data_IF_613877114435
#
_entry.id   IF_613877114435
#
_cell.length_a   1.000
_cell.length_b   1.000
_cell.length_c   1.000
_cell.angle_alpha   90.00
_cell.angle_beta   90.00
_cell.angle_gamma   90.00
#
_symmetry.space_group_name_H-M   'P 1'
#
loop_
_entity.id
_entity.type
_entity.pdbx_description
1 polymer ?
#
# COMPACT_ATOMS: atom_id res chain seq x y z
N UNK A 1 -8.24 -47.31 47.61
CA UNK A 1 -8.73 -47.56 46.32
C UNK A 1 -9.01 -45.45 46.02
N UNK A 2 -8.23 -44.48 47.07
CA UNK A 2 -9.22 -43.25 47.35
C UNK A 2 -8.03 -42.69 45.99
N UNK A 3 -6.80 -42.54 46.27
CA UNK A 3 -5.35 -41.85 45.77
C UNK A 3 -5.25 -42.02 43.87
N UNK A 4 -5.96 -43.06 43.38
CA UNK A 4 -6.32 -43.40 42.11
C UNK A 4 -7.25 -42.64 41.28
N UNK A 5 -8.36 -41.99 42.01
CA UNK A 5 -9.70 -41.25 41.74
C UNK A 5 -9.10 -40.18 41.64
N UNK A 6 -8.44 -39.59 42.72
CA UNK A 6 -7.57 -38.15 42.74
C UNK A 6 -6.61 -37.66 41.77
N UNK A 7 -5.58 -38.42 41.78
CA UNK A 7 -5.06 -38.21 40.60
C UNK A 7 -5.48 -38.26 38.84
N UNK A 8 -6.22 -39.57 38.54
CA UNK A 8 -7.10 -39.66 37.40
C UNK A 8 -8.07 -37.99 36.78
N UNK A 9 -8.44 -37.44 38.59
CA UNK A 9 -9.28 -36.56 38.44
C UNK A 9 -8.92 -34.97 37.77
N UNK A 10 -7.20 -34.73 38.87
CA UNK A 10 -6.40 -33.73 38.61
C UNK A 10 -5.65 -33.83 37.05
N UNK A 11 -5.40 -35.12 36.59
CA UNK A 11 -4.73 -35.08 35.17
C UNK A 11 -6.32 -35.05 33.96
N UNK A 12 -7.26 -34.96 34.30
CA UNK A 12 -8.47 -34.03 33.79
C UNK A 12 -8.41 -32.74 33.75
N UNK A 13 -8.22 -32.38 34.90
CA UNK A 13 -8.48 -31.15 35.07
C UNK A 13 -7.46 -30.40 34.40
N UNK A 14 -6.04 -31.04 34.74
CA UNK A 14 -4.92 -30.52 33.89
C UNK A 14 -4.78 -30.38 32.19
N UNK A 15 -5.89 -31.50 31.70
CA UNK A 15 -5.63 -31.65 30.44
C UNK A 15 -6.92 -30.70 29.85
N UNK A 16 -8.12 -30.69 30.72
CA UNK A 16 -9.02 -29.28 30.46
C UNK A 16 -8.34 -28.28 29.70
N UNK A 17 -7.49 -27.60 31.31
CA UNK A 17 -6.47 -26.16 31.76
C UNK A 17 -5.80 -26.45 30.33
N UNK A 18 -5.13 -27.56 29.85
CA UNK A 18 -4.52 -27.28 28.66
C UNK A 18 -5.23 -27.12 27.09
N UNK A 19 -5.83 -27.89 26.74
CA UNK A 19 -6.86 -27.43 26.09
C UNK A 19 -7.71 -26.23 25.57
N UNK A 20 -7.96 -25.95 26.87
CA UNK A 20 -8.51 -24.09 27.12
C UNK A 20 -7.41 -23.15 26.54
N UNK A 21 -6.05 -23.25 26.76
CA UNK A 21 -5.02 -22.11 26.36
C UNK A 21 -4.81 -22.41 25.12
N UNK A 22 -4.45 -24.21 25.14
CA UNK A 22 -4.24 -24.57 23.07
C UNK A 22 -5.45 -23.39 21.84
N UNK A 23 -6.65 -23.91 22.90
CA UNK A 23 -7.67 -22.98 21.45
C UNK A 23 -7.50 -21.82 21.78
N UNK A 24 -7.34 -21.00 22.71
CA UNK A 24 -7.24 -19.72 23.02
C UNK A 24 -5.98 -18.85 22.12
N UNK A 25 -5.06 -19.60 22.05
CA UNK A 25 -3.78 -19.39 21.45
C UNK A 25 -4.29 -19.73 19.71
N UNK A 26 -4.36 -20.49 19.20
CA UNK A 26 -5.09 -20.79 17.77
C UNK A 26 -6.18 -19.84 17.58
N UNK A 27 -7.11 -19.18 18.43
CA UNK A 27 -7.64 -18.45 18.17
C UNK A 27 -7.53 -16.80 18.12
N UNK A 28 -6.60 -16.65 19.09
CA UNK A 28 -5.77 -15.26 18.92
C UNK A 28 -4.89 -15.53 17.63
N UNK A 29 -4.09 -16.37 17.25
CA UNK A 29 -3.35 -16.64 15.70
C UNK A 29 -4.19 -16.38 14.61
N UNK A 30 -5.26 -16.77 14.57
CA UNK A 30 -6.47 -17.10 13.32
C UNK A 30 -7.12 -15.48 13.54
N UNK A 31 -6.92 -14.69 13.91
CA UNK A 31 -7.25 -13.54 13.72
C UNK A 31 -6.14 -12.03 13.41
N UNK A 32 -4.98 -12.88 13.70
CA UNK A 32 -3.70 -12.06 13.44
C UNK A 32 -3.52 -12.14 11.80
N UNK A 33 -3.64 -13.90 11.52
CA UNK A 33 -4.01 -14.39 9.68
C UNK A 33 -4.93 -13.85 9.11
N UNK A 34 -6.28 -13.58 10.06
CA UNK A 34 -7.25 -12.41 9.22
C UNK A 34 -7.02 -11.49 9.78
N UNK A 35 -6.15 -10.78 10.08
CA UNK A 35 -6.14 -8.90 10.21
C UNK A 35 -5.05 -8.63 9.24
N UNK A 36 -3.74 -9.74 9.27
CA UNK A 36 -2.92 -9.42 8.19
C UNK A 36 -3.58 -9.51 6.53
N UNK A 37 -4.02 -10.74 6.50
CA UNK A 37 -4.77 -10.53 5.56
C UNK A 37 -5.82 -9.43 4.66
N UNK A 38 -6.74 -9.01 5.68
CA UNK A 38 -7.40 -7.86 5.74
C UNK A 38 -6.49 -6.94 4.97
N UNK A 39 -5.58 -6.32 6.18
CA UNK A 39 -4.27 -5.20 5.49
C UNK A 39 -3.63 -5.66 4.21
N UNK A 40 -3.49 -6.11 4.16
CA UNK A 40 -2.74 -7.10 2.74
C UNK A 40 -3.77 -6.24 1.43
N UNK A 41 -4.84 -6.88 2.03
CA UNK A 41 -5.79 -6.98 1.22
C UNK A 41 -6.30 -5.12 0.43
N UNK A 42 -6.88 -4.77 1.68
CA UNK A 42 -6.74 -2.96 1.66
C UNK A 42 -5.75 -2.35 1.19
N UNK A 43 -4.47 -2.75 1.23
CA UNK A 43 -3.30 -1.90 0.67
C UNK A 43 -2.93 -2.19 -0.65
N UNK A 44 -3.67 -3.44 -1.04
CA UNK A 44 -4.00 -3.93 -2.76
C UNK A 44 -4.52 -2.63 -3.60
N UNK A 45 -6.03 -2.66 -2.73
CA UNK A 45 -7.28 -1.76 -3.25
C UNK A 45 -6.11 -0.76 -3.66
N UNK A 46 -5.80 0.31 -2.59
CA UNK A 46 -5.36 1.38 -2.29
C UNK A 46 -3.99 1.50 -3.23
N UNK A 47 -2.94 0.49 -3.34
CA UNK A 47 -2.12 0.51 -4.67
C UNK A 47 -2.54 0.29 -6.05
N UNK A 48 -3.56 -0.83 -6.32
CA UNK A 48 -4.31 -0.45 -7.82
C UNK A 48 -4.73 0.49 -8.32
N UNK A 49 -5.80 1.38 -7.02
CA UNK A 49 -6.75 2.63 -7.49
C UNK A 49 -6.11 3.94 -7.49
N UNK A 50 -4.78 4.21 -6.75
CA UNK A 50 -3.81 5.31 -6.73
C UNK A 50 -2.51 4.77 -7.92
N UNK A 51 -1.84 3.76 -7.69
CA UNK A 51 -0.50 3.34 -8.55
C UNK A 51 -0.60 3.01 -9.79
N UNK A 52 -1.59 2.11 -9.89
CA UNK A 52 -2.16 1.57 -10.77
C UNK A 52 -1.59 0.02 -11.51
N UNK A 53 -1.35 -0.52 -9.63
CA UNK A 53 -0.52 -1.47 -9.63
C UNK A 53 -1.48 -2.56 -9.76
N UNK A 54 -1.53 -3.23 -11.09
CA UNK A 54 -2.13 -4.82 -10.24
C UNK A 54 -1.75 -5.87 -9.54
N UNK A 55 -1.98 -5.38 -8.55
CA UNK A 55 -1.78 -6.68 -7.23
C UNK A 55 -2.95 -6.88 -6.79
N UNK A 56 -3.34 -8.28 -6.03
CA UNK A 56 -4.28 -8.72 -5.63
C UNK A 56 -3.76 -9.69 -4.72
N UNK A 57 -4.22 -10.20 -3.84
CA UNK A 57 -3.95 -11.42 -3.01
C UNK A 57 -4.47 -12.76 -3.92
N UNK A 58 -3.67 -13.32 -4.11
CA UNK A 58 -4.28 -14.91 -4.38
C UNK A 58 -4.70 -16.01 -3.92
N UNK A 59 -5.74 -16.31 -4.64
CA UNK A 59 -7.34 -17.41 -4.21
C UNK A 59 -6.47 -17.76 -3.70
N UNK A 60 -5.50 -18.95 -3.70
CA UNK A 60 -4.70 -20.06 -2.89
C UNK A 60 -4.38 -19.45 -1.48
N UNK A 61 -4.38 -18.17 -1.19
CA UNK A 61 -3.97 -18.17 0.23
C UNK A 61 -5.51 -17.85 1.03
N UNK A 62 -6.19 -16.98 -0.32
CA UNK A 62 -7.78 -16.95 0.50
C UNK A 62 -8.31 -18.16 0.88
N UNK A 63 -8.51 -19.27 0.15
CA UNK A 63 -8.52 -20.39 0.35
C UNK A 63 -8.76 -21.24 1.99
N UNK A 64 -7.51 -20.78 2.04
CA UNK A 64 -6.37 -21.49 3.06
C UNK A 64 -7.01 -20.73 4.80
N UNK A 65 -6.76 -19.61 4.09
CA UNK A 65 -7.29 -18.63 5.50
C UNK A 65 -9.14 -18.80 6.07
N UNK A 66 -9.88 -19.40 4.53
CA UNK A 66 -11.19 -19.81 4.91
C UNK A 66 -11.23 -21.58 4.99
N UNK A 67 -10.08 -21.82 4.61
CA UNK A 67 -10.19 -23.00 5.64
C UNK A 67 -9.98 -23.40 7.31
N UNK A 68 -9.15 -23.06 6.86
CA UNK A 68 -8.24 -22.56 8.86
C UNK A 68 -9.68 -21.87 9.71
N UNK A 69 -10.44 -20.87 9.10
CA UNK A 69 -11.51 -20.24 9.98
C UNK A 69 -12.66 -21.56 9.92
N UNK A 70 -13.02 -22.61 8.55
CA UNK A 70 -13.91 -23.43 8.77
C UNK A 70 -13.37 -24.57 10.18
N UNK A 71 -12.27 -25.01 10.38
CA UNK A 71 -11.76 -26.03 11.59
C UNK A 71 -11.90 -25.01 13.07
N UNK A 72 -11.83 -23.45 13.27
CA UNK A 72 -12.53 -22.72 13.84
C UNK A 72 -13.70 -22.92 14.69
N UNK A 73 -14.96 -22.46 13.39
CA UNK A 73 -15.82 -22.85 13.84
C UNK A 73 -16.55 -23.98 14.02
N UNK A 74 -16.06 -25.15 13.18
CA UNK A 74 -16.05 -26.30 13.26
C UNK A 74 -15.75 -27.03 15.19
N UNK A 75 -15.30 -25.86 15.84
CA UNK A 75 -14.07 -26.47 16.88
C UNK A 75 -13.63 -27.53 16.86
N UNK A 76 -12.46 -27.91 15.42
CA UNK A 76 -11.91 -28.68 15.42
C UNK A 76 -10.11 -28.20 15.44
N UNK A 77 -9.82 -27.90 16.70
CA UNK A 77 -8.88 -27.38 16.99
C UNK A 77 -7.33 -28.31 17.12
N UNK A 78 -7.64 -29.15 16.68
CA UNK A 78 -6.71 -30.59 16.69
C UNK A 78 -6.05 -30.37 14.99
N UNK A 79 -7.13 -30.30 14.15
CA UNK A 79 -7.17 -30.24 12.63
C UNK A 79 -6.66 -28.67 12.51
N UNK A 80 -6.85 -27.37 13.13
CA UNK A 80 -6.37 -26.02 12.88
C UNK A 80 -4.73 -26.02 13.13
N UNK A 81 -4.32 -26.64 14.82
CA UNK A 81 -3.32 -26.51 15.05
C UNK A 81 -2.18 -27.32 14.09
N UNK A 82 -2.50 -28.48 13.39
CA UNK A 82 -1.79 -28.95 12.14
C UNK A 82 -1.94 -27.75 11.31
N UNK A 83 -2.79 -26.91 11.14
CA UNK A 83 -2.54 -25.95 9.68
C UNK A 83 -1.91 -24.93 10.14
N UNK A 84 -1.95 -24.67 11.47
CA UNK A 84 -2.10 -22.82 11.32
C UNK A 84 -0.83 -21.95 10.74
N UNK A 85 0.31 -22.74 11.21
CA UNK A 85 1.91 -22.23 10.89
C UNK A 85 1.53 -22.34 9.36
N UNK A 86 1.64 -23.38 8.91
CA UNK A 86 1.00 -23.20 7.55
C UNK A 86 0.88 -21.83 6.67
N UNK A 87 -0.35 -21.43 7.28
CA UNK A 87 -1.65 -20.31 6.93
C UNK A 87 -0.63 -19.05 7.37
N UNK A 88 -0.03 -19.16 8.33
CA UNK A 88 0.85 -18.23 8.74
C UNK A 88 1.70 -17.94 7.82
N UNK A 89 2.65 -18.53 7.73
CA UNK A 89 4.03 -18.89 6.70
C UNK A 89 3.71 -18.37 5.11
N UNK A 90 1.92 -18.75 4.94
CA UNK A 90 1.68 -18.15 3.16
C UNK A 90 0.89 -16.83 3.28
N UNK A 91 0.29 -16.52 3.97
CA UNK A 91 -0.39 -15.50 4.34
C UNK A 91 0.62 -13.59 5.04
N UNK A 92 1.92 -14.36 5.39
CA UNK A 92 3.07 -13.18 5.48
C UNK A 92 3.94 -13.40 4.77
N UNK A 93 4.13 -14.13 3.65
CA UNK A 93 4.82 -14.35 2.41
C UNK A 93 4.13 -13.50 1.33
N UNK A 94 2.50 -13.89 1.11
CA UNK A 94 1.90 -13.17 0.11
C UNK A 94 2.04 -11.60 0.37
N UNK A 95 1.60 -10.88 1.67
CA UNK A 95 1.80 -10.03 2.41
C UNK A 95 2.91 -8.90 2.20
N UNK A 96 4.34 -9.95 2.42
CA UNK A 96 5.68 -9.06 1.27
C UNK A 96 5.71 -9.16 0.46
N UNK A 97 5.40 -9.82 -0.79
CA UNK A 97 5.22 -9.77 -1.90
C UNK A 97 4.37 -9.01 -2.18
N UNK A 98 3.11 -8.71 -1.86
CA UNK A 98 2.49 -7.01 -2.64
C UNK A 98 3.34 -6.24 -1.63
N UNK A 99 3.65 -5.88 -0.27
CA UNK A 99 4.34 -4.50 0.33
C UNK A 99 5.78 -4.71 -0.98
N UNK A 100 6.32 -5.12 -1.37
CA UNK A 100 7.58 -5.15 -2.03
C UNK A 100 7.35 -4.79 -3.62
N UNK A 101 6.33 -5.21 -3.99
CA UNK A 101 5.82 -4.24 -5.34
C UNK A 101 5.01 -3.28 -5.05
N UNK A 102 4.21 -2.84 -4.03
CA UNK A 102 3.97 -1.63 -3.57
C UNK A 102 4.83 -0.58 -3.35
N UNK A 103 6.03 -0.78 -2.30
CA UNK A 103 7.46 -0.25 -2.30
C UNK A 103 7.77 0.38 -3.53
N UNK A 104 8.29 -0.77 -4.73
CA UNK A 104 8.90 -0.14 -6.10
C UNK A 104 7.94 1.02 -6.84
N UNK A 105 6.51 0.56 -6.65
CA UNK A 105 5.89 1.52 -7.75
C UNK A 105 5.87 3.18 -6.72
N UNK A 106 5.71 3.14 -5.53
CA UNK A 106 5.49 3.90 -5.05
C UNK A 106 6.51 4.56 -4.79
N UNK A 107 7.75 4.50 -4.59
CA UNK A 107 9.24 5.04 -5.02
C UNK A 107 9.19 5.52 -6.24
N UNK A 108 9.16 4.90 -7.14
CA UNK A 108 8.82 5.47 -8.02
C UNK A 108 8.39 7.58 -8.54
N UNK A 109 6.72 6.70 -7.97
CA UNK A 109 5.75 7.72 -7.75
C UNK A 109 6.33 8.89 -6.87
N UNK A 110 6.94 8.50 -6.20
CA UNK A 110 7.35 9.67 -5.09
C UNK A 110 8.41 10.09 -5.40
N UNK A 111 9.42 9.79 -6.21
CA UNK A 111 10.58 10.62 -6.94
C UNK A 111 10.09 11.53 -8.26
N UNK A 112 8.83 10.92 -8.52
CA UNK A 112 8.18 11.61 -9.82
C UNK A 112 7.59 12.65 -8.37
N UNK A 113 6.92 12.80 -7.72
CA UNK A 113 5.94 14.11 -6.79
C UNK A 113 7.49 15.31 -6.46
N UNK A 114 8.31 14.67 -6.02
CA UNK A 114 9.86 15.22 -5.87
C UNK A 114 10.19 16.32 -7.12
N UNK A 115 10.03 15.59 -7.88
CA UNK A 115 11.02 16.28 -9.09
C UNK A 115 9.54 17.11 -9.68
N UNK A 116 8.47 16.87 -9.72
CA UNK A 116 7.35 17.99 -9.95
C UNK A 116 7.55 19.32 -8.60
N UNK A 117 7.82 18.65 -7.30
CA UNK A 117 8.33 19.71 -6.25
C UNK A 117 9.06 20.64 -6.56
N UNK A 118 10.35 20.33 -7.09
CA UNK A 118 11.65 20.82 -7.36
C UNK A 118 11.29 22.38 -8.08
N UNK A 119 10.47 20.91 -9.78
CA UNK A 119 10.15 21.76 -10.73
C UNK A 119 9.76 23.37 -10.47
N UNK A 120 8.23 23.14 -9.59
CA UNK A 120 7.60 24.13 -9.05
C UNK A 120 8.27 25.45 -8.19
N UNK A 121 9.45 24.69 -7.64
CA UNK A 121 10.12 26.17 -6.89
C UNK A 121 10.29 27.13 -7.87
N UNK A 122 10.45 26.69 -9.12
CA UNK A 122 10.97 27.54 -10.46
C UNK A 122 9.69 27.96 -10.95
N UNK A 123 8.53 27.63 -11.49
CA UNK A 123 7.53 27.78 -12.11
C UNK A 123 6.54 28.31 -11.23
N UNK A 124 6.64 28.08 -10.28
CA UNK A 124 4.91 28.43 -9.35
C UNK A 124 4.00 28.47 -10.07
N UNK A 125 3.47 27.01 -10.76
CA UNK A 125 2.30 26.60 -11.41
C UNK A 125 1.42 26.34 -10.75
N UNK A 126 2.17 25.24 -9.28
CA UNK A 126 0.83 24.21 -8.56
C UNK A 126 1.11 24.62 -7.46
N UNK A 127 0.42 24.19 -6.21
CA UNK A 127 0.27 24.52 -5.54
C UNK A 127 1.34 23.67 -4.40
N UNK A 128 2.27 24.34 -3.93
CA UNK A 128 3.25 23.58 -3.10
C UNK A 128 3.09 23.07 -1.76
N UNK A 129 1.88 23.09 -1.18
CA UNK A 129 1.67 22.91 0.14
C UNK A 129 0.68 21.37 -0.25
N UNK A 130 -0.01 21.42 -1.12
CA UNK A 130 -0.42 19.86 -2.04
C UNK A 130 0.83 18.90 -2.05
N UNK A 131 1.78 19.53 -3.25
CA UNK A 131 2.82 18.96 -2.81
C UNK A 131 4.01 18.30 -2.24
N UNK A 132 3.89 19.07 -1.01
CA UNK A 132 4.55 18.03 0.20
C UNK A 132 3.42 17.24 0.93
N UNK A 133 2.09 17.79 0.88
CA UNK A 133 1.77 16.77 1.41
C UNK A 133 1.18 15.74 0.71
N UNK A 134 1.59 14.95 -0.79
CA UNK A 134 1.44 13.92 -1.68
C UNK A 134 3.24 13.68 -1.72
N UNK A 135 4.01 14.39 -1.19
CA UNK A 135 5.09 13.35 -1.20
C UNK A 135 5.59 13.01 0.31
N UNK A 136 5.02 13.51 1.38
CA UNK A 136 4.83 13.26 2.66
C UNK A 136 4.43 12.11 2.87
N UNK A 137 2.53 11.99 1.88
CA UNK A 137 2.15 10.51 1.69
C UNK A 137 2.74 9.26 1.35
N UNK A 138 3.53 9.80 0.10
CA UNK A 138 4.22 8.30 -0.44
C UNK A 138 5.47 8.30 0.45
N UNK A 139 5.64 8.54 1.48
CA UNK A 139 6.95 8.72 1.98
C UNK A 139 6.48 8.26 3.44
N UNK A 140 5.47 8.07 4.19
CA UNK A 140 5.24 7.41 5.03
C UNK A 140 4.23 6.72 5.38
N UNK A 141 3.46 6.86 4.15
CA UNK A 141 2.36 5.47 3.46
C UNK A 141 1.37 4.74 4.59
N UNK A 142 1.03 6.13 5.14
CA UNK A 142 -0.10 5.63 6.60
C UNK A 142 -1.38 5.74 6.16
N UNK A 143 -2.21 4.89 5.42
CA UNK A 143 -2.91 4.91 5.16
C UNK A 143 -4.33 4.01 5.83
N UNK A 144 -3.58 3.18 7.33
CA UNK A 144 -4.28 2.72 8.04
C UNK A 144 -5.04 3.72 9.12
N UNK A 145 -4.69 5.27 9.09
CA UNK A 145 -5.44 6.00 9.83
C UNK A 145 -6.35 6.29 9.30
N UNK A 146 -6.54 6.73 7.92
CA UNK A 146 -7.81 6.84 7.10
C UNK A 146 -8.84 5.61 6.36
N UNK A 147 -8.61 4.05 7.10
CA UNK A 147 -9.29 3.27 6.70
C UNK A 147 -9.84 2.77 8.00
N UNK A 148 -8.69 2.85 8.77
CA UNK A 148 -9.90 2.05 10.39
C UNK A 148 -10.44 4.02 11.43
N UNK A 149 -11.26 4.26 10.50
CA UNK A 149 -12.07 4.99 11.38
C UNK A 149 -13.03 4.23 12.14
N UNK A 150 -13.73 5.21 12.74
CA UNK A 150 -14.47 4.62 13.76
C UNK A 150 -16.15 4.23 13.39
N UNK A 151 -15.95 4.98 12.39
CA UNK A 151 -17.72 4.26 11.51
C UNK A 151 -17.07 2.85 10.25
N UNK A 152 -15.74 2.54 10.06
CA UNK A 152 -15.53 1.62 9.40
C UNK A 152 -15.22 0.30 9.86
N UNK A 153 -14.61 0.24 11.16
CA UNK A 153 -14.91 -0.87 12.25
C UNK A 153 -15.88 -1.78 12.02
N UNK A 154 -17.09 -1.45 11.93
CA UNK A 154 -17.96 -1.98 11.53
C UNK A 154 -18.30 -3.21 10.53
N UNK A 155 -17.30 -3.15 9.44
CA UNK A 155 -17.42 -4.11 8.16
C UNK A 155 -16.28 -4.12 7.76
N UNK A 156 -15.65 -5.20 6.99
CA UNK A 156 -14.37 -4.97 5.84
C UNK A 156 -15.30 -4.28 4.45
N UNK A 157 -16.37 -4.37 4.60
CA UNK A 157 -16.79 -4.11 3.11
C UNK A 157 -17.00 -2.17 3.17
N UNK A 158 -17.17 -1.77 4.30
CA UNK A 158 -16.80 -0.08 4.73
C UNK A 158 -15.48 -0.45 4.64
N UNK A 159 -14.32 -0.56 5.34
CA UNK A 159 -12.66 -0.60 5.21
C UNK A 159 -12.70 -0.79 3.40
N UNK A 160 -13.39 -1.16 2.59
CA UNK A 160 -12.95 -1.17 1.48
C UNK A 160 -13.39 0.05 0.80
N UNK A 161 -14.39 0.00 0.75
CA UNK A 161 -15.30 1.53 0.60
C UNK A 161 -13.84 3.00 0.99
N UNK A 162 -13.11 2.72 1.92
CA UNK A 162 -12.81 4.18 2.52
C UNK A 162 -11.04 3.61 1.85
N UNK A 163 -10.48 2.52 1.75
CA UNK A 163 -9.56 2.13 1.01
C UNK A 163 -9.60 2.50 -0.77
N UNK A 164 -10.97 2.86 -1.48
CA UNK A 164 -11.09 3.44 -2.51
C UNK A 164 -11.35 4.75 -2.53
N UNK A 165 -11.69 5.28 -1.14
CA UNK A 165 -12.31 6.79 -1.12
C UNK A 165 -10.50 7.19 -0.96
N UNK A 166 -9.45 6.80 0.01
CA UNK A 166 -8.44 7.35 0.35
C UNK A 166 -7.41 7.34 -1.29
N UNK A 167 -8.00 5.92 -2.02
CA UNK A 167 -6.80 5.93 -3.70
C UNK A 167 -7.26 7.17 -4.23
N UNK A 168 -8.87 7.35 -4.21
CA UNK A 168 -9.38 8.98 -5.07
C UNK A 168 -8.73 9.61 -4.88
N UNK A 169 -9.18 9.99 -3.85
CA UNK A 169 -8.25 11.75 -2.86
C UNK A 169 -6.69 11.58 -3.25
N UNK A 170 -5.58 10.82 -2.91
CA UNK A 170 -4.70 10.88 -3.77
C UNK A 170 -4.38 10.78 -5.12
N UNK A 171 -5.05 10.46 -5.57
CA UNK A 171 -5.19 10.08 -7.43
C UNK A 171 -5.80 11.42 -7.59
N UNK A 172 -6.74 12.14 -7.45
CA UNK A 172 -7.41 13.59 -7.39
C UNK A 172 -6.20 14.58 -7.08
N UNK A 173 -5.99 14.65 -5.95
CA UNK A 173 -4.73 15.67 -5.87
C UNK A 173 -3.33 14.90 -6.83
N UNK A 174 -2.73 13.84 -6.93
CA UNK A 174 -1.81 14.10 -8.09
C UNK A 174 -2.38 14.59 -9.58
N UNK A 175 -3.73 13.96 -9.97
CA UNK A 175 -3.88 14.54 -11.44
C UNK A 175 -3.90 16.26 -11.19
N UNK A 176 -4.50 16.35 -9.91
CA UNK A 176 -4.50 18.17 -10.25
C UNK A 176 -3.25 19.12 -10.01
N UNK A 177 -2.28 18.86 -9.47
CA UNK A 177 -0.86 19.16 -9.28
C UNK A 177 -0.27 18.82 -10.80
N UNK A 178 -0.42 17.55 -11.24
CA UNK A 178 0.15 17.30 -12.66
C UNK A 178 -0.63 18.15 -13.77
N UNK A 179 -2.02 18.28 -13.75
CA UNK A 179 -2.53 19.54 -14.41
C UNK A 179 -2.06 21.09 -14.17
N UNK A 180 -2.45 21.41 -13.22
CA UNK A 180 -1.80 22.61 -12.49
C UNK A 180 0.11 23.09 -13.22
N UNK A 181 0.77 21.78 -13.03
CA UNK A 181 2.10 22.44 -13.12
C UNK A 181 2.42 21.79 -15.08
N UNK A 182 1.82 21.10 -15.67
CA UNK A 182 1.81 20.97 -17.37
C UNK A 182 1.05 21.26 -18.02
N UNK A 183 -0.27 21.93 -17.13
CA UNK A 183 -1.04 22.53 -18.01
C UNK A 183 -1.00 24.03 -19.15
N UNK A 184 0.42 24.30 -18.45
CA UNK A 184 0.69 25.49 -19.32
C UNK A 184 1.15 24.95 -20.37
N UNK A 185 1.79 23.88 -20.57
CA UNK A 185 2.71 23.41 -21.53
C UNK A 185 1.83 22.29 -22.69
N UNK A 186 0.55 21.78 -21.77
CA UNK A 186 -0.02 21.04 -23.03
C UNK A 186 -0.70 21.33 -23.87
N UNK A 187 -0.49 20.19 -24.83
CA UNK A 187 -0.13 20.63 -26.49
C UNK A 187 0.76 21.64 -27.24
N UNK A 188 1.63 21.90 -26.37
CA UNK A 188 2.67 22.51 -27.08
C UNK A 188 3.93 21.23 -27.01
N UNK A 189 5.39 21.98 -27.60
CA UNK A 189 6.36 20.96 -27.95
C UNK A 189 7.17 20.92 -26.99
N UNK A 190 6.91 21.09 -25.42
CA UNK A 190 7.28 21.37 -24.41
C UNK A 190 6.67 20.53 -23.40
N UNK A 191 5.38 19.45 -23.33
CA UNK A 191 4.95 18.68 -23.11
C UNK A 191 5.84 17.43 -22.90
N UNK A 192 6.36 16.94 -23.76
CA UNK A 192 7.36 16.05 -24.17
C UNK A 192 8.18 16.11 -22.83
N UNK A 193 9.16 17.27 -23.59
CA UNK A 193 10.00 17.85 -22.41
C UNK A 193 9.81 17.63 -20.94
N UNK A 194 8.77 18.31 -20.43
CA UNK A 194 8.34 18.34 -19.06
C UNK A 194 7.80 16.58 -18.08
N UNK A 195 7.37 15.46 -19.38
CA UNK A 195 7.13 14.25 -18.93
C UNK A 195 8.41 13.60 -19.10
N UNK A 196 9.35 14.01 -19.78
CA UNK A 196 10.98 13.29 -19.27
C UNK A 196 11.59 13.58 -18.20
N UNK A 197 11.69 15.46 -18.28
CA UNK A 197 12.07 16.14 -16.39
C UNK A 197 11.95 15.47 -15.48
N UNK A 198 10.11 14.51 -15.21
CA UNK A 198 9.85 14.34 -14.36
C UNK A 198 9.66 12.57 -14.64
N UNK A 199 10.33 12.45 -15.70
CA UNK A 199 10.92 11.08 -15.06
C UNK A 199 11.98 10.58 -14.68
N UNK A 200 12.95 9.69 -13.98
CA UNK A 200 13.75 8.64 -13.23
C UNK A 200 14.94 8.94 -13.61
N UNK A 201 15.09 9.40 -15.24
CA UNK A 201 16.36 9.59 -15.93
C UNK A 201 15.85 10.91 -17.02
N UNK A 202 16.43 11.87 -16.49
CA UNK A 202 16.29 13.15 -17.18
C UNK A 202 16.98 13.41 -18.50
N UNK A 203 16.08 13.73 -19.49
CA UNK A 203 17.45 13.96 -20.48
C UNK A 203 18.27 15.26 -20.42
N UNK A 204 19.19 14.88 -21.24
CA UNK A 204 20.32 16.11 -21.18
C UNK A 204 19.89 16.93 -21.94
N UNK A 205 20.03 18.33 -22.18
CA UNK A 205 19.97 19.78 -22.64
C UNK A 205 20.07 18.69 -24.50
N UNK A 206 21.26 18.59 -24.45
CA UNK A 206 21.75 17.53 -26.02
C UNK A 206 21.05 16.75 -26.57
N UNK A 207 20.12 15.95 -25.66
CA UNK A 207 18.82 14.74 -26.15
C UNK A 207 17.95 15.52 -26.92
N UNK A 208 17.12 17.00 -26.76
CA UNK A 208 16.69 17.55 -27.10
C UNK A 208 16.62 18.00 -28.56
N UNK A 209 15.79 18.23 -29.13
CA UNK A 209 15.67 18.36 -30.75
C UNK A 209 15.74 20.04 -30.53
N UNK A 210 15.80 20.55 -31.68
CA UNK A 210 16.28 22.26 -32.09
C UNK A 210 14.98 23.15 -31.88
N UNK A 211 13.78 22.69 -32.16
CA UNK A 211 12.96 23.28 -31.48
C UNK A 211 12.24 22.95 -30.19
N UNK A 212 12.52 22.05 -29.55
CA UNK A 212 12.35 21.76 -28.38
C UNK A 212 13.06 22.96 -27.27
N UNK A 213 14.56 23.05 -27.80
CA UNK A 213 15.41 23.74 -26.90
C UNK A 213 15.51 25.64 -27.51
N UNK A 214 14.52 25.63 -28.51
CA UNK A 214 14.43 27.04 -28.78
C UNK A 214 13.13 27.43 -28.03
N UNK A 215 11.95 26.39 -27.67
CA UNK A 215 10.53 26.72 -26.87
C UNK A 215 11.12 26.54 -25.56
N UNK A 216 12.12 25.72 -25.00
CA UNK A 216 12.26 25.73 -23.49
C UNK A 216 13.12 27.21 -23.41
N UNK A 217 14.26 28.01 -23.96
CA UNK A 217 14.62 28.94 -24.12
C UNK A 217 13.57 30.63 -23.84
N UNK A 218 12.56 30.31 -24.64
CA UNK A 218 11.51 31.32 -24.01
C UNK A 218 10.47 31.11 -23.05
N UNK A 219 10.55 29.70 -22.35
CA UNK A 219 9.77 29.15 -20.87
C UNK A 219 10.54 29.96 -19.99
N UNK A 220 9.27 29.69 -18.62
CA UNK A 220 9.98 29.77 -17.78
C UNK A 220 10.67 28.66 -16.93
N UNK A 221 10.57 27.40 -17.87
CA UNK A 221 11.77 26.43 -17.96
C UNK A 221 13.14 26.33 -17.89
N UNK A 222 13.07 27.37 -18.72
CA UNK A 222 14.87 27.74 -18.79
C UNK A 222 16.04 27.62 -17.57
N UNK A 223 15.50 28.36 -16.81
CA UNK A 223 15.93 28.62 -15.33
C UNK A 223 16.15 27.26 -14.70
N UNK A 224 15.27 26.50 -14.71
CA UNK A 224 15.56 25.34 -13.67
C UNK A 224 16.57 24.04 -15.00
N UNK A 225 16.84 23.98 -16.20
CA UNK A 225 17.37 23.38 -16.75
C UNK A 225 19.06 23.64 -16.72
N UNK A 226 19.13 25.22 -16.77
CA UNK A 226 20.49 25.88 -16.28
C UNK A 226 21.20 25.25 -15.04
N UNK A 227 20.53 24.95 -14.04
CA UNK A 227 20.53 24.35 -12.88
C UNK A 227 21.05 22.81 -13.02
N UNK A 228 20.76 22.04 -13.67
CA UNK A 228 21.12 20.61 -14.62
C UNK A 228 22.18 20.37 -15.10
N UNK A 229 22.60 21.39 -15.75
CA UNK A 229 23.90 21.89 -16.94
C UNK A 229 25.04 21.92 -16.47
N UNK A 230 25.26 22.32 -14.88
CA UNK A 230 26.07 22.57 -14.24
C UNK A 230 27.26 21.45 -13.62
#
# INVERSE_FOLDING_TARGET
>A
MSETSDQSLFEQELETVHQQYLRRDLEDRLEKVATEMEETMLQAIIARDFLDLEVKVVDEAKEKVQEAGGYADERDFDALDDIIDNVEDQVSQEAHQIENKIHEERTEERDRVRAMRKLNEHVEAADMGKLNALESLLDDWNWKAQVYTDEAEESFEAKQQEARDVAATMSNALQQVQKDLLGSYSGTTLEDVMDQLLSDEPPCFNDLSEEEREALTGSNLANYLEIRLG
#
